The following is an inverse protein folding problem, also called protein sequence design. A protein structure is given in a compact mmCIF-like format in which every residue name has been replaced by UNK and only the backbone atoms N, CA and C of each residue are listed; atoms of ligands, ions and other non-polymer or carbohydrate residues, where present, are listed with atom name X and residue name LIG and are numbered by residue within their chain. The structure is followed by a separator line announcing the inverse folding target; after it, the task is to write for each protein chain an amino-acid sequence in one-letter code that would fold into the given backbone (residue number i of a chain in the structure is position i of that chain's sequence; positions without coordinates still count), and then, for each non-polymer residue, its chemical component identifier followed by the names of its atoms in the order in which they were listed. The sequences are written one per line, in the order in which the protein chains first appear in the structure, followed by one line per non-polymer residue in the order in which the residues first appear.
data_IF_367956103377
#
_entry.id   IF_367956103377
#
_cell.length_a   1.000
_cell.length_b   1.000
_cell.length_c   1.000
_cell.angle_alpha   90.00
_cell.angle_beta   90.00
_cell.angle_gamma   90.00
#
_symmetry.space_group_name_H-M   'P 1'
#
loop_
_entity.id
_entity.type
_entity.pdbx_description
1 polymer ?
#
# COMPACT_ATOMS: atom_id res chain seq x y z
N UNK A 1 25.68 0.44 9.50
CA UNK A 1 24.02 0.97 8.30
C UNK A 1 22.85 0.71 8.83
N UNK A 2 22.43 2.00 8.89
CA UNK A 2 20.91 2.06 9.42
C UNK A 2 20.08 1.12 8.20
N UNK A 3 19.37 0.19 8.84
CA UNK A 3 18.48 -0.85 7.85
C UNK A 3 17.74 0.16 6.79
N UNK A 4 16.72 1.14 7.21
CA UNK A 4 16.27 2.28 6.56
C UNK A 4 16.77 2.35 5.46
N UNK A 5 18.17 2.96 5.75
CA UNK A 5 19.05 3.74 4.39
C UNK A 5 18.84 2.39 3.05
N UNK A 6 19.13 1.10 3.45
CA UNK A 6 19.82 0.04 2.94
C UNK A 6 18.19 0.14 2.02
N UNK A 7 16.94 -0.13 2.24
CA UNK A 7 15.94 -0.35 2.28
C UNK A 7 15.65 0.80 0.77
N UNK A 8 15.92 2.08 1.37
CA UNK A 8 15.48 3.36 0.31
C UNK A 8 16.40 2.97 -0.83
N UNK A 9 17.84 3.28 -0.33
CA UNK A 9 18.34 2.43 -1.48
C UNK A 9 18.05 1.83 -2.63
N UNK A 10 17.66 0.29 -1.68
CA UNK A 10 17.36 -0.46 -3.16
C UNK A 10 16.08 0.01 -3.55
N UNK A 11 15.07 0.85 -2.82
CA UNK A 11 14.16 1.08 -3.79
C UNK A 11 14.13 1.90 -4.99
N UNK A 12 15.27 3.30 -4.59
CA UNK A 12 15.27 4.34 -5.52
C UNK A 12 16.43 3.44 -6.49
N UNK A 13 17.51 2.97 -6.77
CA UNK A 13 18.33 2.50 -7.46
C UNK A 13 18.03 1.26 -8.31
N UNK A 14 16.97 0.57 -8.17
CA UNK A 14 16.72 -0.76 -9.22
C UNK A 14 15.80 0.18 -10.14
N UNK A 15 16.12 -0.72 -11.35
CA UNK A 15 15.09 -0.41 -12.35
C UNK A 15 14.46 -1.50 -12.74
N UNK A 16 13.51 -1.10 -13.26
CA UNK A 16 12.66 -2.77 -14.05
C UNK A 16 13.30 -3.61 -14.54
N UNK A 17 14.52 -3.10 -15.32
CA UNK A 17 15.06 -4.25 -16.31
C UNK A 17 16.25 -5.09 -15.27
N UNK A 18 16.63 -4.88 -13.60
CA UNK A 18 17.20 -5.55 -13.02
C UNK A 18 16.32 -6.54 -12.40
N UNK A 19 15.00 -6.36 -12.85
CA UNK A 19 13.51 -7.04 -12.18
C UNK A 19 13.68 -8.78 -12.65
N UNK A 20 14.19 -9.98 -11.91
CA UNK A 20 14.20 -11.15 -12.74
C UNK A 20 12.97 -11.20 -13.55
N UNK A 21 12.72 -11.50 -14.82
CA UNK A 21 11.48 -12.24 -15.90
C UNK A 21 10.43 -12.61 -14.38
N UNK A 22 10.89 -14.02 -14.16
CA UNK A 22 9.81 -14.54 -13.31
C UNK A 22 9.08 -13.46 -12.01
N UNK A 23 9.85 -13.03 -11.52
CA UNK A 23 8.94 -11.37 -10.36
C UNK A 23 8.11 -10.48 -11.43
N UNK A 24 8.66 -10.52 -12.34
CA UNK A 24 7.88 -9.49 -13.29
C UNK A 24 6.31 -10.47 -13.46
N UNK A 25 5.87 -11.44 -13.93
CA UNK A 25 5.45 -12.49 -14.30
C UNK A 25 4.31 -12.41 -13.33
N UNK A 26 5.44 -12.86 -12.26
CA UNK A 26 4.31 -13.33 -10.92
C UNK A 26 3.72 -11.98 -10.31
N UNK A 27 3.84 -10.36 -10.80
CA UNK A 27 3.70 -9.61 -10.12
C UNK A 27 2.74 -9.53 -10.99
N UNK A 28 2.57 -9.75 -12.53
CA UNK A 28 1.66 -8.97 -13.10
C UNK A 28 0.34 -10.11 -12.76
N UNK A 29 0.65 -11.20 -12.64
CA UNK A 29 -0.51 -12.35 -11.99
C UNK A 29 -1.09 -11.85 -10.71
N UNK A 30 -0.51 -11.00 -9.24
CA UNK A 30 -0.67 -11.20 -8.46
C UNK A 30 -1.73 -9.49 -8.17
N UNK A 31 -1.18 -8.77 -9.17
CA UNK A 31 -1.86 -7.55 -9.69
C UNK A 31 -3.46 -7.83 -10.10
N UNK A 32 -3.40 -8.76 -11.23
CA UNK A 32 -4.62 -9.45 -11.76
C UNK A 32 -5.67 -9.68 -11.02
N UNK A 33 -5.23 -10.73 -9.74
CA UNK A 33 -5.32 -11.18 -8.60
C UNK A 33 -6.22 -10.02 -7.62
N UNK A 34 -5.36 -9.33 -7.28
CA UNK A 34 -5.71 -8.23 -6.26
C UNK A 34 -6.45 -7.27 -6.55
N UNK A 35 -6.98 -6.59 -8.26
CA UNK A 35 -8.02 -6.08 -8.55
C UNK A 35 -9.00 -7.25 -8.62
N UNK A 36 -8.94 -8.15 -8.77
CA UNK A 36 -10.10 -9.24 -8.70
C UNK A 36 -11.05 -9.54 -8.00
N UNK A 37 -9.81 -9.46 -6.45
CA UNK A 37 -10.47 -9.46 -5.04
C UNK A 37 -10.85 -8.49 -4.51
N UNK A 38 -10.14 -7.11 -5.34
CA UNK A 38 -11.19 -5.89 -4.78
C UNK A 38 -12.37 -6.02 -5.42
N UNK A 39 -12.16 -5.91 -6.72
CA UNK A 39 -13.56 -5.77 -7.37
C UNK A 39 -14.67 -6.54 -6.86
N UNK A 40 -14.42 -8.11 -6.25
CA UNK A 40 -15.49 -8.74 -5.45
C UNK A 40 -15.92 -7.90 -3.87
N UNK A 41 -14.54 -7.75 -3.38
CA UNK A 41 -14.85 -7.22 -1.66
C UNK A 41 -15.32 -5.49 -1.79
N UNK A 42 -15.36 -5.10 -3.03
CA UNK A 42 -16.86 -3.91 -3.55
C UNK A 42 -18.17 -4.03 -3.12
N UNK A 43 -18.69 -5.45 -3.52
CA UNK A 43 -19.64 -5.74 -2.82
C UNK A 43 -20.13 -6.15 -1.18
N UNK A 44 -18.70 -5.77 -0.43
CA UNK A 44 -18.78 -6.52 1.03
C UNK A 44 -19.49 -5.18 1.71
N UNK A 45 -19.26 -5.98 3.27
CA UNK A 45 -19.95 -5.01 4.16
C UNK A 45 -19.44 -3.46 3.93
N UNK A 46 -20.39 -2.61 4.31
CA UNK A 46 -19.16 -1.01 4.51
C UNK A 46 -18.90 -0.42 3.85
N UNK A 47 -18.83 -1.36 2.51
CA UNK A 47 -17.85 -0.35 1.32
C UNK A 47 -18.47 1.01 0.32
N UNK A 48 -19.88 0.64 0.53
CA UNK A 48 -20.65 1.98 0.10
C UNK A 48 -20.75 3.18 0.93
N UNK A 49 -20.87 2.54 2.09
CA UNK A 49 -20.73 3.64 3.49
C UNK A 49 -19.33 4.36 3.82
N UNK A 50 -18.67 3.57 3.79
CA UNK A 50 -17.44 4.13 3.36
C UNK A 50 -17.12 5.14 2.45
N UNK A 51 -17.19 4.59 1.54
CA UNK A 51 -17.07 5.67 -0.13
C UNK A 51 -17.52 6.54 0.06
N UNK A 52 -19.09 6.59 0.39
CA UNK A 52 -19.98 7.59 1.14
C UNK A 52 -19.49 8.75 2.27
N UNK A 53 -18.48 8.20 3.27
CA UNK A 53 -18.45 9.09 4.34
C UNK A 53 -16.93 9.90 3.42
N UNK A 54 -16.07 9.26 2.97
CA UNK A 54 -14.98 9.98 2.18
C UNK A 54 -15.46 10.86 1.22
N UNK A 55 -16.03 10.76 0.42
CA UNK A 55 -17.25 11.26 -0.76
C UNK A 55 -17.70 12.81 -0.05
N UNK A 56 -18.10 12.71 1.00
CA UNK A 56 -18.37 14.07 2.12
C UNK A 56 -16.93 15.03 2.06
N UNK A 57 -15.97 14.53 2.06
CA UNK A 57 -14.20 15.51 2.37
C UNK A 57 -13.89 16.12 1.39
N UNK A 58 -14.64 16.47 0.29
CA UNK A 58 -14.15 17.10 -0.76
C UNK A 58 -13.92 16.42 -2.55
N UNK A 59 -14.23 17.60 -3.00
CA UNK A 59 -14.76 17.26 -4.72
C UNK A 59 -13.48 16.91 -5.86
N UNK A 60 -12.17 16.95 -5.24
CA UNK A 60 -11.05 16.37 -5.71
C UNK A 60 -11.21 14.64 -6.37
N UNK A 61 -11.50 15.09 -7.51
CA UNK A 61 -11.40 13.61 -8.16
C UNK A 61 -10.55 12.99 -8.54
N UNK A 62 -9.42 12.75 -8.17
CA UNK A 62 -7.67 12.42 -8.15
C UNK A 62 -7.52 10.94 -8.46
N UNK A 63 -8.53 9.88 -7.68
CA UNK A 63 -8.31 8.30 -8.01
C UNK A 63 -9.58 7.76 -7.93
N UNK A 64 -9.98 6.72 -8.60
CA UNK A 64 -11.08 6.18 -8.58
C UNK A 64 -11.11 4.95 -7.36
N UNK A 65 -12.27 4.95 -6.54
CA UNK A 65 -12.51 3.52 -5.78
C UNK A 65 -13.27 2.54 -6.91
N UNK A 66 -12.50 1.35 -6.74
CA UNK A 66 -13.29 0.79 -7.75
C UNK A 66 -14.44 -0.22 -7.80
N UNK A 67 -14.90 -0.33 -8.82
CA UNK A 67 -16.51 -0.87 -9.08
C UNK A 67 -17.43 0.17 -8.52
N UNK A 68 -16.99 1.38 -7.90
CA UNK A 68 -18.31 2.48 -7.26
C UNK A 68 -18.54 3.63 -8.18
N UNK A 69 -17.87 3.41 -9.38
CA UNK A 69 -17.22 5.02 -10.13
C UNK A 69 -17.26 5.76 -9.49
N UNK A 70 -17.07 6.05 -8.58
CA UNK A 70 -16.84 7.30 -7.29
C UNK A 70 -15.31 7.82 -7.42
N UNK A 71 -15.19 9.08 -7.80
CA UNK A 71 -13.38 9.40 -7.59
C UNK A 71 -13.47 10.44 -6.24
N UNK A 72 -12.22 10.22 -5.56
CA UNK A 72 -12.27 10.58 -4.44
C UNK A 72 -10.85 11.30 -4.56
N UNK A 73 -10.18 11.95 -3.24
CA UNK A 73 -8.35 12.07 -2.94
C UNK A 73 -8.07 11.10 -2.98
N UNK A 74 -6.54 11.05 -3.94
CA UNK A 74 -5.79 9.69 -4.02
C UNK A 74 -5.44 8.83 -2.31
N UNK A 75 -5.37 9.54 -1.40
CA UNK A 75 -5.62 9.04 -0.24
C UNK A 75 -6.69 8.51 0.39
N UNK A 76 -7.79 9.02 -0.06
CA UNK A 76 -8.87 8.35 0.47
C UNK A 76 -9.36 7.01 -0.61
N UNK A 77 -9.57 7.20 -1.91
CA UNK A 77 -9.22 6.22 -3.26
C UNK A 77 -8.53 4.98 -2.08
N UNK A 78 -7.30 5.29 -2.34
CA UNK A 78 -6.56 4.32 -1.75
C UNK A 78 -6.81 3.36 -0.63
N UNK A 79 -7.39 4.19 0.22
CA UNK A 79 -8.23 3.36 1.55
C UNK A 79 -8.94 2.64 1.62
N UNK A 80 -10.24 3.37 0.79
CA UNK A 80 -11.10 2.37 0.14
C UNK A 80 -10.83 1.13 -0.68
N UNK A 81 -9.95 0.98 -1.72
CA UNK A 81 -9.47 0.01 -2.11
C UNK A 81 -8.97 -0.61 -1.50
N UNK A 82 -8.03 -0.55 -0.72
CA UNK A 82 -7.35 -1.16 0.40
C UNK A 82 -8.28 -1.79 0.98
N UNK A 83 -9.42 -1.41 1.77
CA UNK A 83 -10.39 -2.25 2.51
C UNK A 83 -11.02 -3.27 1.46
N UNK A 84 -11.45 -2.79 0.70
CA UNK A 84 -11.73 -3.92 -0.51
C UNK A 84 -11.55 -4.94 -0.90
N UNK A 85 -9.92 -4.80 -1.10
CA UNK A 85 -9.21 -5.99 -0.71
C UNK A 85 -9.18 -6.86 0.14
N UNK A 86 -9.28 -6.43 1.59
CA UNK A 86 -8.94 -7.09 2.11
C UNK A 86 -10.32 -7.90 3.17
N UNK A 87 -11.45 -6.75 2.60
CA UNK A 87 -12.80 -7.21 3.52
C UNK A 87 -13.32 -8.76 3.68
N UNK A 88 -12.88 -9.54 2.50
CA UNK A 88 -13.27 -10.66 2.47
C UNK A 88 -11.79 -11.72 2.75
N UNK A 89 -11.02 -11.28 3.08
CA UNK A 89 -9.59 -12.17 3.49
C UNK A 89 -9.29 -13.00 2.39
N UNK A 90 -9.88 -12.85 1.13
CA UNK A 90 -9.21 -13.71 0.12
C UNK A 90 -8.32 -13.18 -0.71
N UNK A 91 -7.35 -12.17 -0.17
CA UNK A 91 -6.14 -11.60 -0.73
C UNK A 91 -5.19 -12.32 -0.61
N UNK A 92 -3.98 -12.75 -1.42
CA UNK A 92 -3.12 -13.27 -2.05
C UNK A 92 -2.11 -12.82 -0.98
N UNK A 93 -1.27 -14.14 -0.22
CA UNK A 93 -0.59 -14.38 1.18
C UNK A 93 0.99 -14.17 0.85
N UNK A 94 2.09 -13.63 1.61
CA UNK A 94 2.92 -14.26 1.50
C UNK A 94 3.42 -14.84 3.04
N UNK A 95 3.63 -16.37 2.51
CA UNK A 95 3.19 -16.86 3.83
C UNK A 95 4.35 -16.68 4.65
N UNK A 96 6.16 -16.70 4.51
CA UNK A 96 7.02 -16.36 5.01
C UNK A 96 7.00 -15.45 5.87
N UNK A 97 6.87 -14.19 5.46
CA UNK A 97 6.33 -12.91 6.00
C UNK A 97 4.95 -12.79 6.94
N UNK A 98 4.39 -13.63 6.90
CA UNK A 98 2.91 -13.79 7.23
C UNK A 98 2.15 -12.18 7.26
N UNK A 99 1.97 -12.07 5.86
CA UNK A 99 1.63 -10.59 5.38
C UNK A 99 0.79 -10.96 4.15
N UNK A 100 -0.37 -9.51 3.96
CA UNK A 100 -1.27 -9.76 3.01
C UNK A 100 -0.54 -8.71 2.54
N UNK A 101 0.98 -8.00 1.61
CA UNK A 101 1.12 -7.11 1.73
C UNK A 101 0.56 -6.02 0.06
N UNK A 102 0.15 -7.04 -0.67
CA UNK A 102 -0.55 -6.16 -1.69
C UNK A 102 -1.69 -5.66 -1.36
N UNK A 103 -2.69 -5.87 -0.78
CA UNK A 103 -3.91 -5.06 -0.72
C UNK A 103 -3.33 -3.39 0.38
N UNK A 104 -2.54 -3.08 0.84
CA UNK A 104 -2.13 -1.83 1.04
C UNK A 104 -1.18 -1.38 0.24
N UNK A 105 -0.05 -2.25 -1.00
CA UNK A 105 0.65 -1.64 -1.96
C UNK A 105 0.02 -1.20 -3.23
N UNK A 106 -0.65 -2.28 -3.75
CA UNK A 106 -0.86 -1.52 -5.23
C UNK A 106 -1.91 -0.74 -4.81
N UNK A 107 -3.35 -0.31 -3.95
CA UNK A 107 -4.37 0.33 -3.65
C UNK A 107 -3.61 1.81 -3.75
N UNK A 108 -2.45 2.05 -2.47
CA UNK A 108 -1.59 3.36 -3.06
C UNK A 108 -1.13 3.54 -3.74
N UNK A 109 0.23 2.43 -4.92
CA UNK A 109 0.22 2.48 -5.97
C UNK A 109 -0.48 3.69 -7.03
N UNK A 110 -1.24 2.16 -7.22
CA UNK A 110 -2.86 3.25 -8.34
C UNK A 110 -3.42 4.31 -8.19
N UNK A 111 -3.66 4.57 -6.67
CA UNK A 111 -4.23 6.12 -6.81
C UNK A 111 -3.37 7.14 -6.59
N UNK A 112 -1.87 6.77 -6.18
CA UNK A 112 -1.09 7.86 -6.83
C UNK A 112 -0.80 7.94 -8.43
N UNK A 113 -0.45 7.15 -8.97
CA UNK A 113 -0.83 6.77 -10.94
C UNK A 113 -1.65 7.48 -11.36
N UNK A 114 -3.10 7.10 -11.01
CA UNK A 114 -4.60 8.07 -11.38
C UNK A 114 -4.02 9.08 -10.99
N UNK A 115 -3.40 10.05 -9.94
CA UNK A 115 -3.40 11.00 -9.59
C UNK A 115 -3.06 11.99 -10.27
N UNK A 116 -1.74 11.66 -11.05
CA UNK A 116 -0.59 12.11 -11.25
C UNK A 116 -0.54 11.82 -12.96
N UNK A 117 -0.97 10.62 -13.56
CA UNK A 117 -1.28 10.58 -14.71
C UNK A 117 0.16 9.98 -15.46
N UNK A 118 0.13 9.48 -16.87
CA UNK A 118 1.32 9.14 -17.12
C UNK A 118 2.02 8.05 -16.95
N UNK A 119 1.93 7.65 -15.50
CA UNK A 119 2.54 6.41 -15.29
C UNK A 119 2.57 4.71 -16.48
N UNK A 120 3.21 4.32 -16.94
CA UNK A 120 3.19 3.37 -17.49
C UNK A 120 3.25 2.04 -16.67
N UNK A 121 2.64 1.18 -17.41
CA UNK A 121 2.78 -0.33 -16.78
C UNK A 121 3.99 -0.78 -16.32
N UNK A 122 5.40 -0.68 -16.61
CA UNK A 122 6.41 -1.15 -16.51
C UNK A 122 6.59 -0.37 -15.03
N UNK A 123 6.10 1.21 -15.25
CA UNK A 123 6.69 1.59 -13.72
C UNK A 123 6.25 1.23 -12.36
N UNK A 124 4.57 1.35 -13.24
CA UNK A 124 3.58 0.69 -11.85
C UNK A 124 4.11 -0.54 -11.05
N UNK A 125 4.62 -1.90 -12.28
CA UNK A 125 5.07 -2.73 -12.03
C UNK A 125 6.31 -3.04 -11.21
N UNK A 126 7.12 -2.09 -12.07
CA UNK A 126 8.64 -1.82 -10.70
C UNK A 126 8.44 -1.79 -9.43
N UNK A 127 7.22 -0.76 -9.20
CA UNK A 127 6.73 0.40 -8.01
C UNK A 127 6.11 -0.82 -7.19
N UNK A 128 5.67 -1.28 -7.23
CA UNK A 128 4.66 -3.08 -6.74
C UNK A 128 5.65 -3.77 -6.32
N UNK A 129 6.84 -4.62 -6.95
CA UNK A 129 7.50 -5.25 -7.02
C UNK A 129 8.45 -4.73 -5.61
N UNK A 130 9.03 -3.47 -5.42
CA UNK A 130 9.69 -3.14 -4.89
C UNK A 130 8.92 -2.72 -3.57
N UNK A 131 7.62 -2.32 -3.18
CA UNK A 131 6.67 -2.42 -2.41
C UNK A 131 6.83 -3.39 -1.57
N UNK A 132 6.65 -5.12 -2.50
CA UNK A 132 6.26 -6.09 -1.46
C UNK A 132 7.44 -6.57 -1.35
N UNK A 133 8.84 -6.07 -2.06
CA UNK A 133 10.26 -7.27 -1.37
C UNK A 133 10.48 -5.80 -0.05
N UNK A 134 10.07 -4.82 -0.20
CA UNK A 134 10.36 -3.96 1.46
C UNK A 134 9.62 -4.60 2.42
N UNK A 135 8.01 -4.51 2.15
CA UNK A 135 7.56 -5.20 3.08
C UNK A 135 7.73 -6.47 3.34
N UNK A 136 7.61 -7.71 2.71
CA UNK A 136 8.24 -8.91 2.89
C UNK A 136 9.44 -8.92 3.53
N UNK A 137 10.20 -8.87 3.69
CA UNK A 137 11.75 -8.47 3.88
C UNK A 137 11.72 -8.14 5.21
N UNK A 138 10.34 -7.21 5.66
CA UNK A 138 10.21 -6.77 6.96
C UNK A 138 9.64 -7.85 7.95
N UNK A 139 8.82 -8.72 7.31
CA UNK A 139 7.79 -9.62 7.55
C UNK A 139 8.51 -10.82 8.15
N UNK A 140 9.57 -11.21 7.24
CA UNK A 140 10.50 -12.43 7.64
C UNK A 140 11.48 -12.03 8.48
N UNK A 141 12.08 -10.71 8.61
CA UNK A 141 13.02 -10.60 9.43
C UNK A 141 12.22 -10.39 11.12
N UNK A 142 10.47 -10.50 11.14
CA UNK A 142 10.07 -10.73 12.44
C UNK A 142 9.92 -11.66 13.21
N UNK A 143 10.93 -11.62 13.71
CA UNK A 143 10.66 -13.62 14.46
C UNK A 143 9.69 -13.43 16.40
N UNK A 144 9.59 -11.94 16.22
CA UNK A 144 8.90 -12.35 17.34
C UNK A 144 6.98 -12.94 17.26
N UNK A 145 6.46 -13.33 18.17
CA UNK A 145 4.90 -13.42 18.45
C UNK A 145 4.50 -12.65 17.79
N UNK A 146 2.97 -12.18 17.04
CA UNK A 146 2.37 -11.37 16.25
C UNK A 146 1.36 -10.31 17.55
N UNK A 147 2.23 -9.33 17.91
CA UNK A 147 1.53 -8.15 18.89
C UNK A 147 0.89 -7.11 17.69
N UNK A 148 1.17 -7.40 16.60
CA UNK A 148 0.26 -6.40 15.94
C UNK A 148 -0.34 -7.28 15.05
N UNK A 149 -1.16 -6.56 14.20
CA UNK A 149 -1.87 -7.23 12.49
C UNK A 149 -0.46 -6.91 11.75
N UNK A 150 0.00 -7.77 11.44
CA UNK A 150 1.78 -7.76 10.73
C UNK A 150 1.27 -7.40 9.26
N UNK A 151 0.29 -7.44 8.54
CA UNK A 151 -0.14 -6.87 7.26
C UNK A 151 -0.32 -6.11 6.94
N UNK A 152 -1.09 -5.41 8.14
CA UNK A 152 -1.31 -3.52 7.83
C UNK A 152 -0.31 -2.98 8.35
N UNK A 153 0.76 -3.63 8.82
CA UNK A 153 2.00 -2.68 9.30
C UNK A 153 3.14 -2.69 8.27
N UNK A 154 3.72 -3.92 8.04
CA UNK A 154 4.45 -3.70 7.19
C UNK A 154 3.87 -3.44 5.84
N UNK A 155 2.31 -3.94 5.39
CA UNK A 155 1.90 -3.25 4.11
C UNK A 155 2.23 -2.05 4.30
N UNK A 156 2.49 -1.06 5.73
CA UNK A 156 1.79 0.41 5.61
C UNK A 156 3.47 1.11 4.90
N UNK A 157 4.54 0.09 5.35
CA UNK A 157 6.11 0.79 4.24
C UNK A 157 6.11 0.24 3.29
N UNK A 158 5.41 -0.91 2.80
CA UNK A 158 5.67 -1.57 1.09
C UNK A 158 5.07 -0.67 0.27
N UNK A 159 3.65 0.20 1.02
CA UNK A 159 2.71 0.78 0.42
C UNK A 159 3.17 2.11 -0.01
N UNK A 160 4.09 2.98 0.94
CA UNK A 160 5.11 4.12 1.36
C UNK A 160 6.37 4.09 0.18
N UNK A 161 6.90 2.83 0.04
CA UNK A 161 8.03 2.84 -0.69
C UNK A 161 7.18 2.71 -2.18
N UNK A 162 6.27 1.85 -2.30
CA UNK A 162 5.94 1.62 -4.01
C UNK A 162 5.41 3.47 -4.27
N UNK A 163 4.42 4.49 -3.46
CA UNK A 163 4.28 5.80 -4.00
C UNK A 163 5.41 6.62 -4.00
N UNK A 164 5.89 6.51 -3.35
CA UNK A 164 8.17 7.11 -2.99
C UNK A 164 8.58 6.54 -4.71
N UNK A 165 8.67 5.47 -5.00
CA UNK A 165 8.96 4.95 -6.42
C UNK A 165 8.59 5.70 -7.18
N UNK A 166 7.04 5.83 -7.32
CA UNK A 166 6.57 6.53 -8.62
C UNK A 166 6.43 7.67 -8.62
N UNK A 167 6.51 8.62 -6.79
CA UNK A 167 6.78 10.16 -7.52
C UNK A 167 8.43 10.25 -7.78
N UNK A 168 9.00 9.37 -7.76
CA UNK A 168 10.98 9.89 -8.05
C UNK A 168 11.73 10.25 -7.27
N UNK A 169 10.84 9.60 -5.73
CA UNK A 169 12.25 10.77 -4.64
C UNK A 169 13.29 9.95 -4.35
N UNK A 170 14.31 11.07 -4.35
CA UNK A 170 15.46 10.33 -3.97
C UNK A 170 15.67 9.77 -2.62
N UNK A 171 16.91 8.72 -2.37
CA UNK A 171 17.42 8.30 -0.96
C UNK A 171 16.70 9.05 0.10
N UNK A 172 17.29 10.33 -0.02
CA UNK A 172 16.67 10.84 0.79
C UNK A 172 15.42 11.38 1.46
N UNK A 173 14.50 11.75 0.46
CA UNK A 173 13.09 12.14 0.71
C UNK A 173 12.37 10.20 0.86
N UNK A 174 12.98 9.34 0.10
CA UNK A 174 12.82 7.66 0.82
C UNK A 174 12.58 7.78 1.75
N UNK A 175 13.85 7.95 2.28
CA UNK A 175 14.19 7.37 3.94
C UNK A 175 12.84 8.07 5.20
N UNK A 176 12.91 9.52 4.31
CA UNK A 176 11.73 10.31 5.22
C UNK A 176 10.74 9.88 4.91
N UNK A 177 10.07 9.33 3.66
CA UNK A 177 8.52 9.07 3.21
C UNK A 177 8.52 7.73 4.06
N UNK A 178 9.20 6.68 4.14
CA UNK A 178 9.21 5.24 4.90
C UNK A 178 9.25 5.93 6.90
N UNK A 179 10.36 7.02 7.03
CA UNK A 179 10.33 7.00 8.51
C UNK A 179 8.74 7.84 8.99
N UNK A 180 8.27 9.02 7.61
CA UNK A 180 6.70 9.09 8.20
C UNK A 180 5.80 8.19 7.93
N UNK A 181 5.97 7.36 7.40
CA UNK A 181 4.63 6.30 7.15
C UNK A 181 5.02 5.97 8.85
N UNK A 182 6.37 5.12 9.16
CA UNK A 182 6.49 4.85 10.09
C UNK A 182 5.49 5.56 11.19
N UNK A 183 5.79 6.63 11.63
CA UNK A 183 4.83 7.34 12.45
C UNK A 183 3.48 7.27 12.70
N UNK A 184 2.89 6.58 11.54
CA UNK A 184 1.40 6.68 11.04
C UNK A 184 0.90 5.03 11.26
N UNK A 185 1.98 4.31 11.26
CA UNK A 185 1.70 2.72 11.17
C UNK A 185 0.46 1.86 12.18
N UNK A 186 -0.90 1.84 11.97
CA UNK A 186 -2.12 0.71 12.98
C UNK A 186 -1.43 -0.56 12.55
N UNK A 187 -2.37 -1.36 12.91
CA UNK A 187 -2.28 -2.80 13.28
C UNK A 187 -2.22 -3.41 14.49
N UNK A 188 -3.22 -2.85 15.45
CA UNK A 188 -3.69 -3.84 16.74
C UNK A 188 -4.07 -5.38 15.90
N UNK A 189 -3.95 -6.08 17.04
CA UNK A 189 -4.54 -7.41 17.15
C UNK A 189 -5.83 -7.47 17.40
N UNK A 190 -6.36 -6.66 18.40
CA UNK A 190 -7.98 -6.63 18.70
C UNK A 190 -8.41 -6.52 17.85
N UNK A 191 -9.36 -6.47 16.72
CA UNK A 191 -10.01 -6.70 15.53
C UNK A 191 -9.95 -7.90 14.80
N UNK A 192 -8.60 -8.24 15.22
CA UNK A 192 -8.68 -9.73 14.93
C UNK A 192 -9.60 -10.80 15.88
N UNK A 193 -9.09 -10.46 17.23
CA UNK A 193 -9.24 -11.49 18.25
C UNK A 193 -11.22 -11.12 18.09
N UNK A 194 -11.60 -9.80 17.58
CA UNK A 194 -13.11 -9.59 18.10
C UNK A 194 -13.62 -10.09 16.69
N UNK A 195 -13.30 -10.21 15.37
CA UNK A 195 -13.56 -10.63 14.61
C UNK A 195 -14.22 -9.19 13.51
N UNK A 196 -13.75 -8.17 13.68
CA UNK A 196 -13.81 -6.91 13.38
C UNK A 196 -13.38 -6.23 12.15
N UNK A 197 -14.44 -5.94 11.18
CA UNK A 197 -14.05 -5.26 10.13
C UNK A 197 -13.29 -4.65 9.99
N UNK A 198 -13.09 -3.62 11.21
CA UNK A 198 -11.73 -2.86 11.47
C UNK A 198 -10.17 -3.08 11.66
N UNK A 199 -10.50 -4.78 10.69
CA UNK A 199 -9.00 -5.97 10.25
C UNK A 199 -9.03 -5.27 9.16
N UNK A 200 -9.26 -5.26 8.33
CA UNK A 200 -9.33 -4.90 6.68
C UNK A 200 -9.35 -3.30 6.56
N UNK A 201 -10.38 -2.81 7.42
CA UNK A 201 -9.61 -0.97 8.19
C UNK A 201 -8.31 -0.81 8.07
N UNK A 202 -7.57 -1.71 8.88
CA UNK A 202 -6.30 -1.32 9.38
C UNK A 202 -5.01 -1.43 7.89
N UNK A 203 -5.66 -1.91 7.04
CA UNK A 203 -5.28 -2.12 5.06
C UNK A 203 -4.83 -0.76 4.92
N UNK A 204 -6.65 -0.34 5.17
CA UNK A 204 -6.66 1.32 4.05
C UNK A 204 -6.30 2.21 4.75
N UNK A 205 -6.15 2.23 6.15
CA UNK A 205 -5.68 3.40 6.80
C UNK A 205 -3.95 3.21 6.34
N UNK A 206 -3.24 2.43 6.23
CA UNK A 206 -2.03 2.32 5.96
C UNK A 206 -1.31 2.51 4.40
N UNK A 207 -2.35 1.73 3.58
CA UNK A 207 -2.45 2.78 2.58
C UNK A 207 -2.76 3.93 2.03
N UNK A 208 -4.00 4.73 3.04
CA UNK A 208 -3.81 6.28 2.90
C UNK A 208 -2.27 6.61 3.10
N UNK A 209 -2.05 6.21 4.41
CA UNK A 209 -1.11 6.83 5.13
C UNK A 209 0.19 6.77 4.15
N UNK A 210 0.62 5.92 3.79
CA UNK A 210 1.50 5.53 2.80
C UNK A 210 1.30 6.89 1.22
N UNK A 211 0.22 7.48 0.92
CA UNK A 211 0.21 8.39 0.10
C UNK A 211 0.53 10.23 0.70
N UNK A 212 -0.31 10.30 1.74
CA UNK A 212 0.01 11.22 2.75
C UNK A 212 1.89 11.35 2.97
N UNK A 213 2.39 10.33 3.37
CA UNK A 213 3.93 10.51 3.59
C UNK A 213 4.99 10.74 2.63
N UNK A 214 4.58 9.88 1.42
CA UNK A 214 5.29 10.36 0.30
C UNK A 214 5.17 11.80 0.02
N UNK A 215 3.51 12.31 0.25
CA UNK A 215 3.39 14.13 -0.29
C UNK A 215 4.02 14.73 0.76
N UNK A 216 3.95 14.38 1.86
CA UNK A 216 4.88 15.33 3.16
C UNK A 216 6.38 14.99 2.80
N UNK A 217 6.59 14.14 2.54
CA UNK A 217 8.01 13.86 2.14
C UNK A 217 8.71 14.33 0.73
N UNK A 218 7.98 14.50 -0.13
CA UNK A 218 8.39 15.16 -1.26
C UNK A 218 7.98 17.47 -0.98
N UNK A 219 7.24 17.54 -0.37
CA UNK A 219 6.91 18.79 0.45
C UNK A 219 8.03 19.24 1.30
N UNK A 220 9.25 18.24 1.94
CA UNK A 220 10.65 18.27 2.70
C UNK A 220 10.19 18.41 3.83
N UNK A 221 8.81 17.83 4.42
CA UNK A 221 9.03 17.20 5.93
C UNK A 221 10.02 15.92 6.45
N UNK A 222 10.78 15.79 6.98
CA UNK A 222 11.80 15.20 7.69
C UNK A 222 11.05 14.26 8.57
N UNK A 223 10.77 12.67 8.55
CA UNK A 223 11.10 11.77 9.46
C UNK A 223 12.10 11.36 10.35
N UNK A 224 11.67 10.93 11.27
CA UNK A 224 12.66 10.52 12.45
C UNK A 224 13.33 9.27 12.12
#
# INVERSE_FOLDING_TARGET
MDPIASFARHVVVTEFDDIPEPAILRAKTLILDTIGVGVVGSSGPKADELTALHARSGSNAEARVWSLGTRLPASSAALCNAYQIHNSEFDCVHEEAVAHVLSAVLPGALAHAERVGGITGKQLIEAVILGVDVASNLGVAAHSGLRFFRPANVGGFGAAAAVAKLMGLDEVRMVNALSIAYGQLCGTMQAHTEGSMLLAMQMGFNARNAVVAADMSEAGFDGP
#
